data_IF_257870704366
#
_entry.id   IF_257870704366
#
_cell.length_a   1.000
_cell.length_b   1.000
_cell.length_c   1.000
_cell.angle_alpha   90.00
_cell.angle_beta   90.00
_cell.angle_gamma   90.00
#
_symmetry.space_group_name_H-M   'P 1'
#
loop_
_entity.id
_entity.type
_entity.pdbx_description
1 polymer ?
#
# COMPACT_ATOMS: atom_id res chain seq x y z
N UNK A 1 1.26 -0.44 -3.37
CA UNK A 1 0.36 0.35 -3.35
C UNK A 1 -0.79 -1.30 -3.69
N UNK A 2 -0.19 -1.89 -4.61
CA UNK A 2 -0.96 -3.40 -5.05
C UNK A 2 -1.91 -4.31 -4.18
N UNK A 3 -1.02 -4.08 -2.89
CA UNK A 3 -2.19 -4.75 -1.74
C UNK A 3 -3.46 -4.51 -1.61
N UNK A 4 -3.75 -3.26 -2.10
CA UNK A 4 -4.87 -3.24 -1.93
C UNK A 4 -6.44 -3.32 -2.94
N UNK A 5 -5.40 -3.92 -3.87
CA UNK A 5 -6.09 -4.76 -5.49
C UNK A 5 -5.78 -5.70 -5.39
N UNK A 6 -5.49 -6.61 -4.63
CA UNK A 6 -5.24 -8.42 -4.20
C UNK A 6 -5.89 -8.85 -2.88
N UNK A 7 -5.97 -9.85 -3.02
CA UNK A 7 -6.15 -10.73 -1.73
C UNK A 7 -7.32 -10.42 -0.82
N UNK A 8 -6.88 -10.66 0.40
CA UNK A 8 -8.04 -9.90 1.42
C UNK A 8 -8.36 -8.42 1.69
N UNK A 9 -7.12 -7.71 1.00
CA UNK A 9 -7.01 -6.35 1.20
C UNK A 9 -8.16 -5.74 0.01
N UNK A 10 -7.92 -6.32 -0.68
CA UNK A 10 -8.89 -6.33 -2.06
C UNK A 10 -10.62 -6.12 -1.54
N UNK A 11 -10.78 -7.85 -0.91
CA UNK A 11 -12.29 -7.69 -0.36
C UNK A 11 -12.42 -6.55 0.88
N UNK A 12 -11.97 -6.30 1.52
CA UNK A 12 -12.08 -5.47 2.75
C UNK A 12 -12.65 -4.29 1.86
N UNK A 13 -11.90 -3.86 1.12
CA UNK A 13 -12.01 -2.21 0.02
C UNK A 13 -13.29 -2.76 -0.47
N UNK A 14 -13.68 -3.72 -0.93
CA UNK A 14 -15.13 -3.89 -1.33
C UNK A 14 -15.99 -3.97 -0.51
N UNK A 15 -15.94 -4.04 0.66
CA UNK A 15 -16.68 -4.61 1.79
C UNK A 15 -16.93 -3.05 2.59
N UNK A 16 -16.42 -1.77 1.81
CA UNK A 16 -16.43 -0.85 2.34
C UNK A 16 -15.74 -0.87 4.15
N UNK A 17 -14.99 -1.82 4.34
CA UNK A 17 -13.94 -1.42 5.56
C UNK A 17 -12.24 -1.74 5.60
N UNK A 18 -11.82 -0.80 5.98
CA UNK A 18 -9.95 -1.41 5.99
C UNK A 18 -9.49 -1.44 7.58
N UNK A 19 -8.92 -2.61 7.85
CA UNK A 19 -8.47 -2.85 8.96
C UNK A 19 -7.22 -3.54 9.06
N UNK A 20 -6.37 -2.25 9.99
CA UNK A 20 -5.49 -2.46 10.14
C UNK A 20 -4.48 -1.98 11.36
N UNK A 21 -3.54 -2.54 11.94
CA UNK A 21 -3.36 -2.31 13.14
C UNK A 21 -2.18 -0.92 13.14
N UNK A 22 -2.54 0.55 12.31
CA UNK A 22 -1.21 1.17 11.92
C UNK A 22 -1.88 2.72 13.16
N UNK A 23 -3.12 2.58 13.82
CA UNK A 23 -3.37 3.59 13.81
C UNK A 23 -3.25 5.39 13.27
N UNK A 24 -2.60 6.43 13.41
CA UNK A 24 -2.12 7.26 12.54
C UNK A 24 -1.37 7.35 11.47
N UNK A 25 -0.16 6.18 11.75
CA UNK A 25 1.23 6.12 11.18
C UNK A 25 0.72 6.28 9.61
N UNK A 26 1.86 6.95 9.30
CA UNK A 26 1.30 7.30 7.65
C UNK A 26 2.73 6.45 6.70
N UNK A 27 2.98 5.82 5.83
CA UNK A 27 3.63 4.76 4.76
C UNK A 27 3.51 5.86 3.59
N UNK A 28 4.62 5.71 3.34
CA UNK A 28 5.03 6.43 1.88
C UNK A 28 4.75 5.27 0.64
N UNK A 29 3.39 4.98 0.43
CA UNK A 29 3.03 3.70 -0.66
C UNK A 29 3.50 4.14 -1.82
N UNK A 30 4.06 2.87 -2.38
CA UNK A 30 4.91 2.88 -3.81
C UNK A 30 4.37 1.79 -4.67
N UNK A 31 3.62 2.16 -6.08
CA UNK A 31 2.85 1.77 -6.72
C UNK A 31 4.46 0.61 -7.51
N UNK A 32 3.97 -0.47 -7.60
CA UNK A 32 5.08 -1.58 -8.36
C UNK A 32 5.40 -1.68 -9.65
N UNK A 33 4.65 -0.88 -10.40
CA UNK A 33 4.63 -0.43 -11.24
C UNK A 33 6.11 0.47 -12.04
N UNK A 34 6.35 1.70 -11.13
CA UNK A 34 7.17 2.43 -10.76
C UNK A 34 8.20 1.63 -10.37
N UNK A 35 8.42 0.58 -9.35
CA UNK A 35 9.72 -0.28 -8.76
C UNK A 35 9.88 -1.18 -10.00
N UNK A 36 9.42 -1.77 -10.67
CA UNK A 36 9.24 -2.12 -12.14
C UNK A 36 10.39 -1.21 -12.97
N UNK A 37 9.51 -0.19 -13.46
CA UNK A 37 10.10 0.60 -14.25
C UNK A 37 11.60 1.55 -14.33
N UNK A 38 11.89 1.46 -12.47
CA UNK A 38 12.99 2.08 -11.94
C UNK A 38 14.44 0.55 -12.25
N UNK A 39 13.43 -0.41 -12.29
CA UNK A 39 14.44 -1.41 -11.96
C UNK A 39 15.08 -1.57 -13.33
N UNK A 40 14.18 -1.34 -14.29
CA UNK A 40 14.63 -1.48 -15.92
C UNK A 40 15.70 -0.89 -16.26
N UNK A 41 14.90 0.91 -15.55
CA UNK A 41 16.50 1.98 -15.77
C UNK A 41 17.18 1.81 -15.08
N UNK A 42 17.94 1.21 -14.25
CA UNK A 42 18.59 0.71 -13.46
C UNK A 42 19.91 -0.37 -14.23
N UNK A 43 19.25 -1.61 -14.83
CA UNK A 43 19.47 -2.52 -15.56
C UNK A 43 20.19 -2.19 -16.79
N UNK A 44 19.41 -1.00 -17.61
CA UNK A 44 19.56 -1.20 -18.85
C UNK A 44 20.24 0.28 -19.51
N UNK A 45 20.23 1.17 -18.52
CA UNK A 45 20.98 2.85 -18.51
C UNK A 45 22.50 2.63 -17.72
N UNK A 46 23.29 3.63 -18.09
CA UNK A 46 24.82 3.61 -17.98
C UNK A 46 24.23 4.14 -16.55
N UNK A 47 25.44 4.63 -15.89
CA UNK A 47 25.93 5.58 -14.14
C UNK A 47 24.99 5.09 -13.14
N UNK A 48 24.59 3.36 -13.12
CA UNK A 48 23.72 3.02 -11.97
C UNK A 48 24.27 1.94 -11.13
N UNK A 49 25.53 1.81 -11.57
CA UNK A 49 26.72 0.54 -11.45
C UNK A 49 27.24 1.09 -9.65
N UNK A 50 27.15 0.48 -8.70
CA UNK A 50 27.43 0.67 -7.67
C UNK A 50 26.64 1.68 -6.62
N UNK A 51 25.63 1.74 -7.06
CA UNK A 51 24.65 2.89 -6.37
C UNK A 51 23.63 2.44 -5.75
N UNK A 52 23.01 2.51 -4.80
CA UNK A 52 21.76 2.37 -3.89
C UNK A 52 20.54 3.36 -3.52
N UNK A 53 19.96 3.24 -3.73
CA UNK A 53 18.08 3.86 -4.13
C UNK A 53 17.41 3.44 -3.34
N UNK A 54 16.31 4.89 -2.21
CA UNK A 54 15.42 4.24 -1.67
C UNK A 54 14.60 5.16 -2.24
N UNK A 55 13.63 3.63 -2.61
CA UNK A 55 12.45 3.89 -3.45
C UNK A 55 11.45 4.29 -3.23
N UNK A 56 10.61 5.36 -2.85
CA UNK A 56 9.07 5.30 -1.83
C UNK A 56 8.41 6.34 -3.09
N UNK A 57 6.96 6.33 -2.76
CA UNK A 57 5.53 6.93 -3.67
C UNK A 57 6.04 8.04 -3.03
N UNK A 58 5.73 8.61 -3.47
CA UNK A 58 5.35 10.71 -4.13
C UNK A 58 4.68 11.18 -2.53
N UNK A 59 3.84 10.76 -2.12
CA UNK A 59 3.69 10.70 -0.59
C UNK A 59 3.30 9.82 0.56
N UNK A 60 3.19 10.55 1.87
CA UNK A 60 3.41 9.48 2.97
C UNK A 60 1.67 9.67 3.36
N UNK A 61 0.90 8.37 3.64
CA UNK A 61 -0.52 8.77 3.77
C UNK A 61 -1.05 7.75 4.66
N UNK A 62 -1.63 8.10 5.70
CA UNK A 62 -2.44 7.52 6.69
C UNK A 62 -3.54 6.67 6.06
N UNK A 63 -3.54 5.55 6.68
CA UNK A 63 -4.87 5.10 6.68
C UNK A 63 -6.21 5.28 6.63
N UNK A 64 -6.69 6.64 7.01
CA UNK A 64 -7.83 7.52 6.53
C UNK A 64 -7.66 8.05 5.45
N UNK A 65 -6.51 8.54 4.86
CA UNK A 65 -6.32 9.15 3.54
C UNK A 65 -6.46 8.33 2.87
N UNK A 66 -6.09 6.73 2.80
CA UNK A 66 -5.97 6.25 1.47
C UNK A 66 -7.43 5.45 1.82
N UNK A 67 -8.19 5.57 2.73
CA UNK A 67 -9.89 4.97 3.27
C UNK A 67 -10.75 6.51 2.01
N UNK A 68 -10.06 7.87 2.52
CA UNK A 68 -11.11 8.33 1.54
C UNK A 68 -10.44 8.66 -0.29
N UNK A 69 -9.46 7.72 0.10
CA UNK A 69 -9.26 7.92 -1.89
C UNK A 69 -9.84 6.84 -2.88
N UNK A 70 -9.97 5.90 -1.65
CA UNK A 70 -10.53 4.63 -2.23
C UNK A 70 -11.96 4.73 -2.52
N UNK A 71 -12.52 5.44 -1.39
CA UNK A 71 -14.02 5.97 -1.77
C UNK A 71 -14.34 6.36 -2.72
N UNK A 72 -13.34 7.46 -2.86
CA UNK A 72 -13.51 8.23 -4.27
C UNK A 72 -13.73 7.18 -5.52
N UNK A 73 -12.40 6.32 -5.75
CA UNK A 73 -12.11 5.65 -6.55
C UNK A 73 -13.06 4.51 -6.95
N UNK A 74 -13.71 3.83 -5.64
CA UNK A 74 -14.90 2.94 -5.65
C UNK A 74 -16.11 3.26 -5.80
N UNK A 75 -16.60 4.92 -6.02
CA UNK A 75 -17.65 5.28 -6.06
C UNK A 75 -18.65 4.42 -4.77
N UNK A 76 -17.91 4.29 -3.60
CA UNK A 76 -18.70 3.80 -2.09
C UNK A 76 -17.93 4.01 -1.06
N UNK A 77 -18.48 4.52 -0.19
CA UNK A 77 -18.03 4.64 1.56
C UNK A 77 -16.78 3.23 1.81
N UNK A 78 -15.72 3.90 2.13
CA UNK A 78 -14.20 3.00 2.65
C UNK A 78 -14.17 3.77 3.75
N UNK A 79 -14.30 2.47 4.48
CA UNK A 79 -13.90 3.57 6.39
C UNK A 79 -13.02 2.16 6.52
N UNK A 80 -11.97 3.37 7.47
CA UNK A 80 -10.65 2.47 8.04
C UNK A 80 -10.83 2.83 9.70
N UNK A 81 -10.85 0.95 10.02
CA UNK A 81 -11.44 1.15 11.46
C UNK A 81 -10.08 0.56 12.34
N UNK A 82 -9.46 1.47 12.90
CA UNK A 82 -7.88 0.90 13.34
C UNK A 82 -8.29 0.02 14.30
N UNK A 83 -7.61 -1.34 14.19
CA UNK A 83 -7.14 -2.33 15.21
C UNK A 83 -6.37 -2.35 16.26
N UNK A 84 -6.47 -3.61 16.93
CA UNK A 84 -5.19 -3.64 17.97
C UNK A 84 -4.60 -4.75 16.87
N UNK A 85 -3.06 -5.07 17.80
CA UNK A 85 -2.23 -6.52 17.32
C UNK A 85 -2.76 -7.13 17.56
N UNK A 86 -3.69 -7.92 18.71
CA UNK A 86 -4.52 -8.50 19.14
C UNK A 86 -5.83 -9.13 18.42
N UNK A 87 -6.22 -8.01 18.09
CA UNK A 87 -7.56 -8.17 16.86
C UNK A 87 -6.93 -8.42 15.54
N UNK A 88 -5.90 -7.75 15.04
CA UNK A 88 -5.44 -8.26 14.45
C UNK A 88 -4.99 -9.94 13.94
N UNK A 89 -4.33 -10.14 14.86
CA UNK A 89 -3.95 -11.84 15.08
C UNK A 89 -5.19 -12.35 14.89
N UNK A 90 -6.24 -12.31 15.28
CA UNK A 90 -7.34 -12.84 15.50
C UNK A 90 -8.03 -13.15 14.47
N UNK A 91 -8.07 -12.38 13.37
CA UNK A 91 -8.05 -12.14 12.41
C UNK A 91 -7.63 -13.21 11.12
N UNK A 92 -6.51 -12.45 11.24
CA UNK A 92 -5.46 -13.56 9.94
C UNK A 92 -5.57 -15.20 10.70
N UNK A 93 -6.00 -15.32 12.43
CA UNK A 93 -5.63 -16.76 12.30
C UNK A 93 -7.03 -17.32 11.58
N UNK A 94 -8.18 -16.87 11.79
CA UNK A 94 -9.65 -17.28 11.38
C UNK A 94 -9.31 -17.42 10.36
N UNK A 95 -8.53 -16.12 9.02
CA UNK A 95 -8.10 -16.56 7.84
C UNK A 95 -7.15 -17.90 7.37
N UNK A 96 -6.74 -18.44 8.48
CA UNK A 96 -5.75 -19.83 8.18
C UNK A 96 -4.30 -19.42 7.92
N UNK A 97 -4.03 -18.20 8.57
CA UNK A 97 -2.25 -17.54 7.85
C UNK A 97 -1.77 -17.93 8.91
N UNK A 98 -0.65 -18.67 8.54
CA UNK A 98 0.11 -19.14 9.22
C UNK A 98 1.12 -18.17 10.00
N UNK A 99 1.45 -18.92 11.69
CA UNK A 99 2.40 -18.00 12.56
C UNK A 99 3.18 -16.90 12.07
N UNK A 100 3.92 -17.72 11.54
CA UNK A 100 5.19 -16.97 11.26
C UNK A 100 5.04 -15.57 10.40
N UNK A 101 3.79 -15.50 9.43
CA UNK A 101 3.34 -14.90 8.62
C UNK A 101 2.79 -13.84 9.39
N UNK A 102 2.24 -14.06 10.23
CA UNK A 102 1.16 -13.44 11.43
C UNK A 102 2.22 -12.45 12.20
N UNK A 103 3.27 -12.94 12.70
CA UNK A 103 4.07 -12.39 13.31
C UNK A 103 4.94 -11.20 12.71
N UNK A 104 5.02 -11.72 11.29
CA UNK A 104 5.90 -10.70 10.06
C UNK A 104 5.36 -9.49 10.74
N UNK A 105 3.58 -9.65 9.38
CA UNK A 105 2.83 -8.52 9.63
C UNK A 105 2.38 -7.59 10.72
N UNK A 106 2.39 -8.25 11.94
CA UNK A 106 2.58 -7.22 13.22
C UNK A 106 3.64 -6.56 13.39
N UNK A 107 4.94 -7.37 13.36
CA UNK A 107 6.12 -6.25 13.38
C UNK A 107 6.42 -5.71 12.39
N UNK A 108 6.11 -6.24 11.16
CA UNK A 108 5.70 -4.36 10.14
C UNK A 108 4.96 -3.61 11.12
N UNK A 109 3.58 -3.60 11.27
CA UNK A 109 3.07 -2.68 11.45
C UNK A 109 3.33 -1.84 12.88
N UNK A 110 4.08 -2.85 13.63
CA UNK A 110 4.83 -2.16 14.65
C UNK A 110 5.93 -1.07 14.46
N UNK A 111 6.86 -1.67 13.17
CA UNK A 111 7.61 -0.36 12.44
C UNK A 111 7.10 0.82 11.56
N UNK A 112 6.04 0.67 11.62
CA UNK A 112 5.03 1.76 10.80
C UNK A 112 5.01 2.39 12.13
N UNK A 113 4.26 2.20 13.02
CA UNK A 113 3.67 2.98 13.97
C UNK A 113 5.07 3.66 15.15
N UNK A 114 6.36 3.07 14.38
CA UNK A 114 7.93 4.39 14.97
C UNK A 114 7.85 5.02 13.88
N UNK A 115 7.08 5.66 13.04
CA UNK A 115 7.67 6.22 11.73
C UNK A 115 8.32 5.84 11.14
N UNK A 116 8.64 4.53 10.86
CA UNK A 116 9.86 4.49 10.19
C UNK A 116 9.53 4.20 8.46
N UNK A 117 8.47 4.07 8.05
CA UNK A 117 7.88 4.21 6.52
C UNK A 117 7.21 5.37 5.81
N UNK A 118 7.61 6.06 7.12
CA UNK A 118 6.41 7.74 6.48
C UNK A 118 7.67 8.66 5.69
N UNK A 119 9.19 8.39 5.38
CA UNK A 119 10.10 9.09 4.30
C UNK A 119 9.40 9.27 2.95
N UNK A 120 9.45 10.24 2.09
CA UNK A 120 9.39 10.49 1.43
C UNK A 120 10.50 10.65 0.93
N UNK A 121 11.61 10.21 -0.60
CA UNK A 121 12.43 10.15 -1.11
C UNK A 121 12.57 10.59 -2.59
N UNK A 122 13.41 11.99 -3.11
CA UNK A 122 13.16 11.85 -4.53
C UNK A 122 13.76 10.94 -5.85
N UNK A 123 14.66 10.08 -4.88
CA UNK A 123 15.48 9.08 -5.93
C UNK A 123 14.30 7.95 -7.17
N UNK A 124 13.34 7.98 -6.79
CA UNK A 124 12.12 7.11 -7.72
C UNK A 124 11.66 8.27 -9.09
N UNK A 125 11.38 9.24 -8.80
CA UNK A 125 11.52 10.41 -9.69
C UNK A 125 12.25 10.85 -10.61
N UNK A 126 13.36 11.25 -9.86
CA UNK A 126 14.94 10.92 -10.17
C UNK A 126 15.22 9.87 -11.08
N UNK A 127 15.12 8.86 -11.20
CA UNK A 127 15.64 7.95 -11.89
C UNK A 127 14.71 7.94 -13.19
N UNK A 128 12.92 7.75 -13.09
CA UNK A 128 12.04 7.87 -13.74
C UNK A 128 12.18 8.98 -14.89
N UNK A 129 12.95 10.44 -14.31
CA UNK A 129 12.67 11.21 -15.02
C UNK A 129 10.96 11.69 -15.17
N UNK A 130 10.24 11.33 -14.51
CA UNK A 130 8.94 11.62 -14.07
C UNK A 130 8.52 11.50 -12.78
N UNK A 131 7.29 12.32 -12.50
CA UNK A 131 6.57 12.07 -11.15
C UNK A 131 6.01 10.72 -10.76
N UNK A 132 6.27 9.62 -9.58
CA UNK A 132 6.47 8.51 -9.37
C UNK A 132 4.44 8.51 -9.33
N UNK A 133 3.89 7.75 -9.85
CA UNK A 133 2.61 7.44 -9.43
C UNK A 133 2.25 7.67 -7.90
N UNK A 134 1.16 8.40 -7.95
CA UNK A 134 0.23 8.73 -6.98
C UNK A 134 -0.92 7.68 -6.19
N UNK A 135 -1.54 7.61 -5.30
CA UNK A 135 -1.71 6.54 -4.13
C UNK A 135 -3.24 6.96 -5.20
N UNK A 136 -4.32 8.50 -5.30
CA UNK A 136 -4.61 8.58 -5.83
C UNK A 136 -5.07 8.14 -7.73
N UNK A 137 -4.06 7.99 -8.36
CA UNK A 137 -3.49 7.68 -9.87
C UNK A 137 -3.91 6.18 -9.79
N UNK A 138 -3.74 5.41 -9.06
CA UNK A 138 -3.44 3.98 -8.67
C UNK A 138 -4.69 3.24 -8.45
N UNK A 139 -5.74 4.41 -7.50
CA UNK A 139 -6.91 3.99 -6.92
C UNK A 139 -7.76 4.01 -8.12
N UNK A 140 -7.60 5.18 -9.43
CA UNK A 140 -8.69 5.11 -10.30
C UNK A 140 -8.04 3.93 -11.19
N UNK A 141 -6.85 4.03 -11.46
CA UNK A 141 -6.02 2.53 -12.56
C UNK A 141 -6.89 1.40 -12.23
N UNK A 142 -7.26 1.13 -10.87
CA UNK A 142 -7.38 0.04 -10.58
C UNK A 142 -8.97 -0.16 -9.82
N UNK A 143 -9.88 0.80 -10.14
CA UNK A 143 -11.33 1.22 -9.30
C UNK A 143 -12.40 -0.04 -9.92
N UNK A 144 -11.92 -0.54 -10.66
CA UNK A 144 -12.76 -1.31 -11.58
C UNK A 144 -12.88 -3.14 -10.41
N UNK A 145 -11.84 -3.11 -9.79
CA UNK A 145 -11.18 -4.21 -9.09
C UNK A 145 -12.00 -3.99 -8.09
N UNK A 146 -12.76 -3.30 -7.22
CA UNK A 146 -13.55 -2.98 -6.37
C UNK A 146 -14.92 -2.80 -6.78
N UNK A 147 -15.15 -2.34 -7.81
CA UNK A 147 -16.74 -2.06 -8.55
C UNK A 147 -17.47 -3.44 -9.23
N UNK A 148 -16.13 -4.27 -9.65
CA UNK A 148 -17.06 -5.40 -9.85
C UNK A 148 -17.97 -6.01 -8.91
N UNK A 149 -19.37 -6.40 -9.63
CA UNK A 149 -20.39 -6.71 -8.91
C UNK A 149 -19.99 -8.27 -9.01
N UNK A 150 -20.10 -9.46 -7.73
CA UNK A 150 -19.97 -10.63 -7.58
C UNK A 150 -21.18 -10.65 -8.80
N UNK A 151 -20.94 -11.57 -9.96
CA UNK A 151 -21.81 -12.67 -10.81
C UNK A 151 -22.12 -13.31 -9.50
N UNK A 152 -23.02 -13.36 -9.31
CA UNK A 152 -23.97 -14.78 -8.32
C UNK A 152 -24.22 -15.75 -9.01
#
# INVERSE_FOLDING_TARGET
MQIFATGSVKEQVRSGKLYFPANRARISYIDARDIAAAAAVALTELGHGGKAYTLTGPAALDHFEVAHILSEAADRTVIYEPNTDDQARGAMTQAGMALAQRERLIGFYRFVRQGLCEAVRPDLGTILRREPTSFAQFARDYAQQWNARQYS
#
